data_IF_569682719078
#
_entry.id   IF_569682719078
#
_cell.length_a   1.000
_cell.length_b   1.000
_cell.length_c   1.000
_cell.angle_alpha   90.00
_cell.angle_beta   90.00
_cell.angle_gamma   90.00
#
_symmetry.space_group_name_H-M   'P 1'
#
loop_
_entity.id
_entity.type
_entity.pdbx_description
1 polymer ?
#
# COMPACT_ATOMS: atom_id res chain seq x y z
N UNK A 1 69.04 37.64 25.21
CA UNK A 1 68.07 37.53 24.76
C UNK A 1 67.88 35.99 24.57
N UNK A 2 67.22 35.13 25.31
CA UNK A 2 65.44 35.33 25.09
C UNK A 2 65.08 34.29 23.34
N UNK A 3 64.14 33.54 22.58
CA UNK A 3 63.07 33.24 23.82
C UNK A 3 62.46 31.93 23.18
N UNK A 4 61.43 30.92 23.82
CA UNK A 4 60.35 30.46 23.01
C UNK A 4 60.77 28.73 22.97
N UNK A 5 60.51 28.23 23.67
CA UNK A 5 59.12 26.87 23.63
C UNK A 5 58.03 26.99 22.67
N UNK A 6 57.22 26.03 22.22
CA UNK A 6 56.20 26.27 21.77
C UNK A 6 55.42 25.21 20.67
N UNK A 7 54.88 24.26 21.51
CA UNK A 7 53.64 23.53 21.11
C UNK A 7 53.79 22.58 20.02
N UNK A 8 53.85 21.08 20.27
CA UNK A 8 52.51 20.25 20.69
C UNK A 8 51.35 20.40 19.54
N UNK A 9 51.71 18.93 18.77
CA UNK A 9 50.50 18.19 18.48
C UNK A 9 49.30 18.74 17.67
N UNK A 10 48.57 18.08 16.02
CA UNK A 10 47.55 17.60 15.75
C UNK A 10 47.68 16.42 14.96
N UNK A 11 47.24 15.33 15.57
CA UNK A 11 46.76 14.29 15.32
C UNK A 11 45.13 14.29 14.98
N UNK A 12 44.66 13.63 13.37
CA UNK A 12 43.49 12.83 13.59
C UNK A 12 41.83 13.54 13.03
N UNK A 13 42.23 13.64 11.53
CA UNK A 13 40.76 13.76 11.31
C UNK A 13 40.72 12.89 9.61
N UNK A 14 40.73 11.95 9.56
CA UNK A 14 40.30 11.16 8.16
C UNK A 14 39.57 9.83 8.77
N UNK A 15 38.77 9.80 9.52
CA UNK A 15 37.49 8.09 10.00
C UNK A 15 36.36 8.79 10.78
N UNK A 16 35.44 9.69 10.04
CA UNK A 16 34.09 10.23 10.68
C UNK A 16 33.35 9.74 9.84
N UNK A 17 33.54 8.77 8.61
CA UNK A 17 32.26 8.16 7.78
C UNK A 17 31.62 6.99 8.03
N UNK A 18 32.36 6.36 8.80
CA UNK A 18 31.93 4.91 9.40
C UNK A 18 30.98 5.37 10.25
N UNK A 19 31.47 5.44 11.58
CA UNK A 19 30.61 5.70 12.71
C UNK A 19 29.17 6.27 12.55
N UNK A 20 29.14 7.37 12.11
CA UNK A 20 27.54 7.85 11.91
C UNK A 20 26.72 7.07 11.45
N UNK A 21 26.98 6.14 10.62
CA UNK A 21 26.13 4.90 9.84
C UNK A 21 25.57 3.93 10.28
N UNK A 22 26.48 3.53 11.40
CA UNK A 22 26.45 2.43 12.61
C UNK A 22 25.40 2.90 13.65
N UNK A 23 25.96 4.28 14.17
CA UNK A 23 24.99 4.77 15.42
C UNK A 23 23.60 4.78 15.03
N UNK A 24 23.66 5.28 13.77
CA UNK A 24 22.11 5.66 13.70
C UNK A 24 21.03 4.09 12.90
N UNK A 25 22.07 3.12 12.67
CA UNK A 25 21.58 2.15 12.51
C UNK A 25 21.45 0.89 13.61
N UNK A 26 22.07 1.21 14.39
CA UNK A 26 21.57 0.63 16.03
C UNK A 26 20.45 1.17 16.84
N UNK A 27 20.72 2.93 16.71
CA UNK A 27 19.22 3.56 17.20
C UNK A 27 18.09 3.10 16.42
N UNK A 28 18.04 2.56 15.32
CA UNK A 28 16.73 2.68 14.45
C UNK A 28 16.29 0.90 14.53
N UNK A 29 17.58 0.59 15.26
CA UNK A 29 17.15 -1.37 15.35
C UNK A 29 16.38 -1.62 16.58
N UNK A 30 17.15 -0.64 17.71
CA UNK A 30 16.68 -0.05 19.69
C UNK A 30 15.09 0.13 19.30
N UNK A 31 14.62 1.48 18.49
CA UNK A 31 13.30 1.44 18.37
C UNK A 31 12.37 0.31 17.89
N UNK A 32 13.12 0.37 16.17
CA UNK A 32 12.39 -1.12 16.00
C UNK A 32 11.92 -2.21 16.90
N UNK A 33 13.08 -2.87 17.82
CA UNK A 33 12.57 -3.82 18.71
C UNK A 33 11.67 -3.40 19.54
N UNK A 34 11.50 -2.23 19.95
CA UNK A 34 10.28 -1.56 21.11
C UNK A 34 9.48 -1.71 20.39
N UNK A 35 9.32 -0.93 18.97
CA UNK A 35 7.72 -1.34 18.37
C UNK A 35 7.27 -2.54 18.24
N UNK A 36 8.28 -3.39 17.60
CA UNK A 36 7.72 -4.90 17.12
C UNK A 36 7.04 -5.13 18.54
N UNK A 37 8.13 -4.94 19.89
CA UNK A 37 7.57 -6.04 20.84
C UNK A 37 6.04 -5.43 21.26
N UNK A 38 5.92 -3.68 21.52
CA UNK A 38 4.70 -3.53 21.53
C UNK A 38 3.74 -4.08 20.35
N UNK A 39 3.75 -3.59 19.26
CA UNK A 39 3.17 -4.28 18.14
C UNK A 39 2.50 -5.84 18.09
N UNK A 40 3.35 -7.02 19.02
CA UNK A 40 3.44 -8.29 19.23
C UNK A 40 2.47 -8.14 20.39
N UNK A 41 2.74 -7.25 21.45
CA UNK A 41 1.77 -7.48 22.44
C UNK A 41 0.28 -6.99 22.07
N UNK A 42 0.07 -6.23 21.58
CA UNK A 42 -1.36 -5.22 21.09
C UNK A 42 -2.02 -6.53 20.39
N UNK A 43 -0.91 -7.15 18.93
CA UNK A 43 -1.40 -8.19 18.24
C UNK A 43 -1.90 -8.86 18.98
N UNK A 44 -1.57 -9.67 20.18
CA UNK A 44 -2.00 -10.76 20.79
C UNK A 44 -3.01 -10.50 21.36
N UNK A 45 -3.32 -9.53 22.14
CA UNK A 45 -4.47 -9.33 22.95
C UNK A 45 -5.65 -9.03 21.91
N UNK A 46 -5.27 -8.26 20.72
CA UNK A 46 -6.21 -8.10 19.54
C UNK A 46 -6.60 -9.38 18.96
N UNK A 47 -6.10 -10.24 18.87
CA UNK A 47 -5.98 -11.74 18.01
C UNK A 47 -7.28 -12.17 18.93
N UNK A 48 -7.11 -12.59 19.49
CA UNK A 48 -8.02 -13.41 20.42
C UNK A 48 -9.37 -12.56 20.38
N UNK A 49 -9.61 -11.19 20.50
CA UNK A 49 -10.81 -10.57 20.38
C UNK A 49 -11.35 -10.93 18.66
N UNK A 50 -10.37 -10.77 17.77
CA UNK A 50 -10.28 -10.49 16.33
C UNK A 50 -10.62 -11.72 15.96
N UNK A 51 -10.61 -12.79 16.22
CA UNK A 51 -10.64 -14.45 15.89
C UNK A 51 -11.93 -14.87 16.26
N UNK A 52 -12.41 -14.28 17.05
CA UNK A 52 -14.09 -14.67 17.82
C UNK A 52 -15.03 -13.77 16.58
N UNK A 53 -14.80 -12.27 16.37
CA UNK A 53 -15.40 -11.33 15.46
C UNK A 53 -15.40 -12.13 13.95
N UNK A 54 -13.92 -12.17 13.90
CA UNK A 54 -13.56 -12.56 12.28
C UNK A 54 -14.39 -13.99 11.72
N UNK A 55 -14.35 -14.30 12.93
CA UNK A 55 -15.11 -15.94 12.67
C UNK A 55 -16.81 -15.22 12.06
N UNK A 56 -17.58 -14.57 12.82
CA UNK A 56 -18.96 -14.25 12.76
C UNK A 56 -18.98 -13.36 11.68
N UNK A 57 -18.09 -12.76 11.12
CA UNK A 57 -17.33 -11.21 10.06
C UNK A 57 -18.04 -12.55 8.81
N UNK A 58 -16.51 -13.62 8.74
CA UNK A 58 -16.14 -14.57 7.55
C UNK A 58 -17.53 -15.09 7.30
N UNK A 59 -18.39 -15.63 8.37
CA UNK A 59 -20.14 -16.22 8.12
C UNK A 59 -20.80 -15.13 7.05
N UNK A 60 -20.94 -14.03 7.81
CA UNK A 60 -22.07 -13.35 7.51
C UNK A 60 -21.41 -12.62 5.71
N UNK A 61 -20.08 -12.21 5.45
CA UNK A 61 -19.41 -12.17 4.50
C UNK A 61 -19.39 -13.39 3.02
N UNK A 62 -19.28 -14.76 4.00
CA UNK A 62 -19.45 -16.07 2.92
C UNK A 62 -21.36 -15.90 2.48
N UNK A 63 -22.11 -15.57 2.92
CA UNK A 63 -23.52 -15.80 2.60
C UNK A 63 -23.63 -14.53 1.62
N UNK A 64 -23.33 -13.32 1.76
CA UNK A 64 -23.72 -12.08 0.93
C UNK A 64 -22.53 -12.30 -0.66
N UNK A 65 -21.34 -12.84 0.12
CA UNK A 65 -20.51 -12.79 -1.18
C UNK A 65 -21.27 -13.87 -1.81
N UNK A 66 -21.84 -14.89 -1.95
CA UNK A 66 -21.65 -16.07 -2.84
C UNK A 66 -23.04 -15.44 -3.72
N UNK A 67 -23.70 -14.93 -3.07
CA UNK A 67 -25.30 -14.40 -3.75
C UNK A 67 -25.05 -13.03 -4.53
N UNK A 68 -23.98 -11.90 -4.35
CA UNK A 68 -23.89 -11.24 -4.88
C UNK A 68 -22.33 -11.77 -6.00
N UNK A 69 -21.69 -12.35 -6.20
CA UNK A 69 -20.86 -12.81 -6.69
C UNK A 69 -21.26 -13.50 -7.91
N UNK A 70 -21.98 -14.54 -8.48
CA UNK A 70 -22.86 -14.55 -9.29
C UNK A 70 -23.86 -13.85 -10.10
N UNK A 71 -24.17 -12.16 -9.21
CA UNK A 71 -24.83 -10.99 -10.16
C UNK A 71 -23.52 -10.56 -10.73
N UNK A 72 -22.20 -10.20 -10.28
CA UNK A 72 -21.40 -9.32 -10.81
C UNK A 72 -20.83 -10.16 -11.62
N UNK A 73 -20.57 -11.25 -12.03
CA UNK A 73 -20.08 -12.43 -12.91
C UNK A 73 -20.33 -12.34 -14.25
N UNK A 74 -21.88 -11.49 -13.87
CA UNK A 74 -22.79 -11.48 -15.41
C UNK A 74 -22.60 -10.11 -15.80
N UNK A 75 -22.42 -9.22 -14.95
CA UNK A 75 -22.40 -7.95 -15.17
C UNK A 75 -20.50 -7.42 -15.90
N UNK A 76 -19.50 -8.23 -15.31
CA UNK A 76 -18.69 -7.83 -15.34
C UNK A 76 -17.83 -8.62 -16.56
N UNK A 77 -18.37 -9.54 -17.37
CA UNK A 77 -18.60 -9.87 -18.47
C UNK A 77 -18.65 -8.30 -19.67
N UNK A 78 -19.87 -8.19 -19.41
CA UNK A 78 -19.89 -6.75 -20.20
C UNK A 78 -19.13 -5.66 -20.24
N UNK A 79 -18.71 -5.56 -18.80
CA UNK A 79 -17.65 -4.32 -18.90
C UNK A 79 -16.15 -4.46 -19.16
N UNK A 80 -15.70 -5.84 -19.18
CA UNK A 80 -14.32 -6.27 -18.64
C UNK A 80 -13.58 -5.61 -19.90
N UNK A 81 -14.12 -5.42 -21.06
CA UNK A 81 -12.91 -4.69 -22.30
C UNK A 81 -12.79 -3.28 -21.39
N UNK A 82 -13.88 -2.45 -21.03
CA UNK A 82 -13.85 -1.29 -20.61
C UNK A 82 -12.95 -1.02 -19.34
N UNK A 83 -12.56 -2.06 -18.63
CA UNK A 83 -11.91 -2.38 -17.25
C UNK A 83 -10.46 -2.72 -17.52
N UNK A 84 -10.11 -2.93 -18.83
CA UNK A 84 -8.56 -3.30 -18.76
C UNK A 84 -8.20 -2.02 -19.84
N UNK A 85 -8.74 -1.34 -20.47
CA UNK A 85 -8.42 0.18 -21.23
C UNK A 85 -7.84 0.52 -20.35
N UNK A 86 -8.61 1.25 -19.29
CA UNK A 86 -8.59 1.94 -18.12
C UNK A 86 -7.36 1.31 -17.12
N UNK A 87 -6.89 0.29 -17.12
CA UNK A 87 -5.99 -0.34 -16.45
C UNK A 87 -4.84 0.09 -17.15
N UNK A 88 -5.16 -0.39 -18.38
CA UNK A 88 -4.14 0.05 -19.38
C UNK A 88 -3.39 1.31 -19.62
N UNK A 89 -4.15 2.07 -19.42
CA UNK A 89 -3.81 3.84 -19.52
C UNK A 89 -3.53 4.27 -18.23
N UNK A 90 -3.88 3.34 -16.78
CA UNK A 90 -3.02 3.38 -15.82
C UNK A 90 -1.61 3.21 -15.44
N UNK A 91 -1.13 1.69 -16.15
CA UNK A 91 0.21 1.55 -16.30
C UNK A 91 0.91 2.64 -17.31
N UNK A 92 0.45 3.10 -18.43
CA UNK A 92 0.76 3.90 -18.99
C UNK A 92 1.39 5.22 -18.42
N UNK A 93 0.02 5.63 -17.61
CA UNK A 93 0.74 6.82 -16.53
C UNK A 93 1.45 6.73 -15.37
N UNK A 94 2.07 5.37 -15.40
CA UNK A 94 2.60 5.14 -14.15
C UNK A 94 4.04 5.04 -14.55
N UNK A 95 3.80 4.63 -15.97
CA UNK A 95 5.49 4.44 -16.70
C UNK A 95 5.82 5.61 -16.97
N UNK A 96 5.03 6.42 -17.16
CA UNK A 96 5.70 7.53 -17.60
C UNK A 96 5.94 8.27 -16.53
N UNK A 97 5.49 8.42 -15.10
CA UNK A 97 5.89 8.62 -13.94
C UNK A 97 7.28 8.13 -13.44
N UNK A 98 7.50 6.78 -14.20
CA UNK A 98 8.68 6.43 -13.87
C UNK A 98 9.89 7.08 -14.40
N UNK A 99 9.48 7.34 -15.74
CA UNK A 99 10.67 8.15 -16.67
C UNK A 99 11.12 9.26 -16.19
N UNK A 100 9.79 10.16 -15.57
CA UNK A 100 10.17 11.62 -14.61
C UNK A 100 11.43 11.09 -13.08
N UNK A 101 11.12 10.02 -12.72
CA UNK A 101 12.52 10.16 -11.69
C UNK A 101 13.69 8.91 -11.96
N UNK A 102 13.74 8.94 -13.13
CA UNK A 102 14.82 7.72 -14.23
C UNK A 102 16.32 8.57 -13.74
N UNK A 103 16.36 10.02 -13.72
CA UNK A 103 17.32 10.87 -12.94
C UNK A 103 17.90 11.16 -11.70
N UNK A 104 16.86 11.42 -10.97
CA UNK A 104 16.68 12.07 -9.44
C UNK A 104 16.44 10.43 -9.00
N UNK A 105 16.07 9.84 -9.34
CA UNK A 105 16.37 8.51 -8.50
C UNK A 105 15.89 6.68 -9.15
N UNK A 106 17.06 6.34 -9.77
CA UNK A 106 16.56 5.23 -10.38
C UNK A 106 16.15 4.37 -9.85
N UNK A 107 16.84 3.90 -8.89
CA UNK A 107 15.77 3.53 -7.74
C UNK A 107 14.62 3.20 -7.97
N UNK A 108 13.67 4.06 -7.78
CA UNK A 108 12.46 4.39 -7.64
C UNK A 108 11.82 4.11 -8.86
N UNK A 109 12.64 4.81 -9.73
CA UNK A 109 12.35 4.28 -11.32
C UNK A 109 12.12 2.73 -11.63
N UNK A 110 13.43 2.01 -11.18
CA UNK A 110 12.92 0.92 -11.47
C UNK A 110 11.82 -0.24 -10.40
N UNK A 111 11.36 0.63 -9.54
CA UNK A 111 10.56 0.01 -8.39
C UNK A 111 9.15 0.23 -9.28
N UNK A 112 8.96 1.38 -9.81
CA UNK A 112 8.00 2.13 -10.51
C UNK A 112 7.58 1.27 -12.11
N UNK A 113 8.48 1.14 -12.58
CA UNK A 113 8.36 0.38 -13.59
C UNK A 113 8.04 -1.22 -13.58
N UNK A 114 8.52 -1.57 -12.46
CA UNK A 114 8.31 -3.00 -12.16
C UNK A 114 6.81 -2.94 -11.65
N UNK A 115 6.23 -1.83 -10.88
CA UNK A 115 4.67 -1.85 -10.42
C UNK A 115 3.90 -1.37 -11.81
N UNK A 116 4.55 -1.03 -13.17
CA UNK A 116 3.84 -0.95 -14.15
C UNK A 116 3.44 -1.93 -15.46
N UNK A 117 4.61 -3.09 -14.97
CA UNK A 117 4.81 -4.18 -15.89
C UNK A 117 3.72 -5.09 -15.00
N UNK A 118 3.69 -5.05 -13.62
CA UNK A 118 2.51 -5.98 -12.32
C UNK A 118 0.96 -5.59 -13.08
N UNK A 119 0.63 -4.25 -13.33
CA UNK A 119 -0.62 -3.39 -13.83
C UNK A 119 -1.00 -3.84 -15.26
N UNK A 120 -0.03 -3.93 -15.98
CA UNK A 120 -0.26 -4.14 -17.92
C UNK A 120 -0.14 -5.74 -17.85
N UNK A 121 0.38 -6.68 -16.96
CA UNK A 121 -0.01 -8.44 -16.72
C UNK A 121 -1.73 -8.70 -15.86
N UNK A 122 -1.95 -7.62 -14.87
CA UNK A 122 -3.41 -7.37 -14.56
C UNK A 122 -4.02 -7.23 -15.58
N UNK A 123 -4.26 -5.83 -16.54
CA UNK A 123 -5.23 -5.55 -17.66
C UNK A 123 -5.47 -6.37 -18.65
N UNK A 124 -4.12 -7.60 -18.80
CA UNK A 124 -4.40 -9.03 -19.33
C UNK A 124 -5.03 -9.65 -19.27
N UNK A 125 -5.39 -10.28 -17.57
CA UNK A 125 -5.54 -10.91 -17.01
C UNK A 125 -6.84 -10.92 -16.90
N UNK A 126 -7.37 -9.25 -16.89
CA UNK A 126 -8.94 -8.73 -16.54
C UNK A 126 -9.52 -8.78 -18.20
N UNK A 127 -8.86 -8.92 -19.31
CA UNK A 127 -9.64 -8.47 -20.55
C UNK A 127 -10.00 -10.17 -20.96
N UNK A 128 -9.08 -11.44 -20.21
CA UNK A 128 -9.01 -12.58 -20.71
C UNK A 128 -9.64 -13.58 -19.72
N UNK A 129 -9.45 -13.70 -18.36
CA UNK A 129 -10.09 -14.57 -17.46
C UNK A 129 -11.38 -14.13 -16.96
N UNK A 130 -12.08 -15.10 -16.37
CA UNK A 130 -13.32 -14.88 -15.37
C UNK A 130 -12.88 -14.17 -14.20
N UNK A 131 -14.01 -13.72 -13.64
CA UNK A 131 -13.73 -13.11 -12.00
C UNK A 131 -13.83 -14.16 -11.06
N UNK A 132 -14.23 -15.25 -11.49
CA UNK A 132 -13.42 -16.45 -10.72
C UNK A 132 -12.07 -16.52 -10.46
N UNK A 133 -11.36 -16.55 -11.63
CA UNK A 133 -9.65 -16.62 -11.98
C UNK A 133 -9.07 -15.59 -10.84
N UNK A 134 -9.88 -14.24 -11.34
CA UNK A 134 -8.89 -12.90 -10.77
C UNK A 134 -9.38 -13.27 -9.06
N UNK A 135 -10.14 -13.70 -8.49
CA UNK A 135 -10.04 -14.06 -7.11
C UNK A 135 -9.44 -14.70 -7.00
N UNK A 136 -9.61 -15.89 -7.40
CA UNK A 136 -8.24 -17.06 -7.64
C UNK A 136 -7.19 -16.90 -7.39
N UNK A 137 -6.67 -15.35 -8.83
CA UNK A 137 -5.63 -15.15 -8.36
C UNK A 137 -5.11 -14.25 -7.49
N UNK A 138 -5.88 -13.03 -6.94
CA UNK A 138 -5.90 -12.13 -5.65
C UNK A 138 -5.74 -13.29 -4.26
N UNK A 139 -6.04 -14.39 -4.06
CA UNK A 139 -6.01 -15.45 -3.26
C UNK A 139 -4.97 -16.35 -3.03
N UNK A 140 -4.15 -16.36 -3.82
CA UNK A 140 -2.97 -16.85 -4.31
C UNK A 140 -1.70 -15.91 -3.77
N UNK A 141 -2.19 -14.88 -4.68
CA UNK A 141 -1.14 -13.26 -4.30
C UNK A 141 -1.05 -13.43 -2.70
N UNK A 142 -2.47 -13.08 -2.09
CA UNK A 142 -2.59 -12.44 -0.48
C UNK A 142 -1.38 -13.98 0.20
N UNK A 143 -1.81 -15.59 -0.12
CA UNK A 143 -0.81 -16.12 0.40
C UNK A 143 0.63 -16.08 0.18
N UNK A 144 1.13 -15.45 -1.02
CA UNK A 144 2.78 -15.65 -1.47
C UNK A 144 2.91 -14.45 -1.22
N UNK A 145 1.88 -13.30 -0.55
CA UNK A 145 3.07 -11.85 0.11
C UNK A 145 1.68 -11.46 0.71
N UNK A 146 1.59 -11.81 1.86
CA UNK A 146 0.84 -11.36 3.11
C UNK A 146 0.91 -10.26 3.54
N UNK A 147 2.56 -9.40 3.77
CA UNK A 147 2.75 -8.22 3.87
C UNK A 147 2.28 -7.28 2.85
N UNK A 148 2.14 -7.65 1.23
CA UNK A 148 1.66 -6.38 0.63
C UNK A 148 -0.11 -6.84 0.81
N UNK A 149 -0.72 -7.74 0.19
CA UNK A 149 -1.86 -8.09 0.61
C UNK A 149 -2.45 -7.08 1.79
N UNK A 150 -1.55 -7.42 3.17
CA UNK A 150 -2.34 -6.07 4.45
C UNK A 150 -1.94 -4.75 4.12
N UNK A 151 -0.88 -3.82 3.84
CA UNK A 151 -0.72 -2.87 2.69
C UNK A 151 -1.66 -2.74 2.36
N UNK A 152 -1.77 -3.28 1.25
CA UNK A 152 -2.99 -3.00 -0.02
C UNK A 152 -4.64 -2.90 0.62
N UNK A 153 -4.80 -3.53 1.54
CA UNK A 153 -5.79 -3.77 2.21
C UNK A 153 -5.83 -2.72 3.39
N UNK A 154 -5.25 -2.44 3.95
CA UNK A 154 -5.18 -1.13 5.07
C UNK A 154 -5.67 -0.15 3.88
N UNK A 155 -5.31 0.09 2.97
CA UNK A 155 -4.96 1.54 2.23
C UNK A 155 -6.67 1.59 1.34
N UNK A 156 -7.09 0.19 1.04
CA UNK A 156 -8.83 0.21 0.59
C UNK A 156 -9.75 0.70 1.55
N UNK A 157 -9.11 -0.11 3.06
CA UNK A 157 -10.32 0.48 3.71
C UNK A 157 -9.97 2.25 4.00
N UNK A 158 -9.01 2.16 4.46
CA UNK A 158 -9.18 3.85 4.14
C UNK A 158 -9.63 4.43 3.47
N UNK A 159 -9.29 4.32 1.38
CA UNK A 159 -10.02 4.78 0.50
C UNK A 159 -11.61 4.75 0.88
N UNK A 160 -11.99 3.42 1.09
CA UNK A 160 -13.37 3.58 1.34
C UNK A 160 -14.25 4.40 2.15
N UNK A 161 -13.86 4.34 3.66
CA UNK A 161 -13.53 4.96 4.92
C UNK A 161 -13.84 6.15 3.84
N UNK A 162 -12.95 6.85 3.31
CA UNK A 162 -12.68 8.41 2.80
C UNK A 162 -13.88 8.58 2.01
N UNK A 163 -14.29 7.75 0.82
CA UNK A 163 -15.48 7.67 -0.51
C UNK A 163 -16.51 7.80 0.58
N UNK A 164 -17.13 6.92 1.54
CA UNK A 164 -18.28 6.96 2.32
C UNK A 164 -18.67 7.94 2.74
N UNK A 165 -17.60 8.77 3.35
CA UNK A 165 -17.68 10.36 3.80
C UNK A 165 -17.44 11.43 2.86
N UNK A 166 -16.77 11.29 1.68
CA UNK A 166 -17.16 11.74 0.60
C UNK A 166 -18.53 11.90 0.53
N UNK A 167 -19.14 10.81 0.27
CA UNK A 167 -20.38 10.71 -0.44
C UNK A 167 -21.51 10.71 0.55
N UNK A 168 -21.32 11.04 1.54
CA UNK A 168 -22.68 11.65 2.93
C UNK A 168 -22.38 13.13 2.79
N UNK A 169 -21.90 13.72 1.84
CA UNK A 169 -22.07 15.54 1.83
C UNK A 169 -22.80 15.69 0.78
N UNK A 170 -23.53 15.38 -0.23
CA UNK A 170 -23.95 15.07 -0.94
C UNK A 170 -25.64 15.66 -0.92
N UNK A 171 -26.38 15.30 0.30
CA UNK A 171 -27.46 15.89 0.74
C UNK A 171 -27.74 16.94 1.63
N UNK A 172 -27.43 18.28 0.98
CA UNK A 172 -28.35 19.46 1.80
C UNK A 172 -28.40 20.70 0.85
N UNK A 173 -28.44 20.39 -0.51
CA UNK A 173 -29.47 21.95 -1.06
C UNK A 173 -30.28 21.73 -1.99
N UNK A 174 -31.64 21.76 -1.47
CA UNK A 174 -32.99 21.92 -1.98
C UNK A 174 -34.11 21.99 -1.51
N UNK A 175 -34.33 22.75 -0.67
CA UNK A 175 -35.41 23.28 0.40
C UNK A 175 -35.71 24.74 0.29
N UNK A 176 -36.00 25.48 -0.93
CA UNK A 176 -36.74 26.84 -0.88
C UNK A 176 -37.82 26.44 -1.07
N UNK A 177 -38.95 26.32 -0.30
CA UNK A 177 -40.38 26.28 -1.66
C UNK A 177 -40.81 28.30 -1.60
N UNK A 178 -40.48 28.69 -2.69
CA UNK A 178 -41.32 30.11 -2.59
C UNK A 178 -42.32 30.14 -2.70
N UNK A 179 -42.42 30.62 -2.25
CA UNK A 179 -44.25 30.98 -1.91
C UNK A 179 -44.97 32.36 -3.09
N UNK A 180 -45.72 32.32 -3.60
CA UNK A 180 -46.32 33.69 -3.69
C UNK A 180 -47.62 32.86 -3.88
#
# INVERSE_FOLDING_TARGET
MSDLDLTKNTNFTQNQNAGSSQKLQEQAADAGAEIKQRASDALRASTDVARDKFKEATEAAKDVASDTADQIERQAHEKQRSGADFVERLAGNIRGAARAFESDAPFAARGINSAADYVDDAAEKIRNGSFRDLLGGATDFAKRQPAAFLGISVLAGFAAVRFLKASGGASSSSKEPEKS
#
